data_IF_614542238871
#
_entry.id   IF_614542238871
#
_cell.length_a   1.000
_cell.length_b   1.000
_cell.length_c   1.000
_cell.angle_alpha   90.00
_cell.angle_beta   90.00
_cell.angle_gamma   90.00
#
_symmetry.space_group_name_H-M   'P 1'
#
loop_
_entity.id
_entity.type
_entity.pdbx_description
1 polymer ?
#
# COMPACT_ATOMS: atom_id res chain seq x y z
N UNK A 1 -14.54 1.47 12.45
CA UNK A 1 -13.94 0.13 12.54
C UNK A 1 -12.92 -0.10 11.47
N UNK A 2 -11.47 -0.81 12.34
CA UNK A 2 -10.94 -0.66 10.98
C UNK A 2 -11.21 -2.07 10.08
N UNK A 3 -10.24 -1.40 8.87
CA UNK A 3 -10.89 -3.14 7.69
C UNK A 3 -9.39 -3.56 7.21
N UNK A 4 -8.98 -4.59 6.70
CA UNK A 4 -8.16 -4.65 6.14
C UNK A 4 -8.47 -5.27 4.54
N UNK A 5 -7.50 -4.94 3.27
CA UNK A 5 -8.00 -5.01 1.97
C UNK A 5 -6.54 -5.26 1.68
N UNK A 6 -6.87 -6.85 0.76
CA UNK A 6 -6.21 -7.26 0.47
C UNK A 6 -6.56 -7.32 -1.48
N UNK A 7 -5.73 -7.06 -2.31
CA UNK A 7 -5.82 -6.89 -3.90
C UNK A 7 -4.83 -7.90 -4.20
N UNK A 8 -5.39 -8.58 -5.25
CA UNK A 8 -4.95 -9.77 -6.17
C UNK A 8 -4.93 -9.11 -7.47
N UNK A 9 -3.47 -8.19 -7.80
CA UNK A 9 -3.93 -7.32 -8.66
C UNK A 9 -3.23 -8.01 -9.81
N UNK A 10 -4.27 -7.68 -11.28
CA UNK A 10 -3.53 -8.45 -12.54
C UNK A 10 -3.14 -7.19 -13.22
N UNK A 11 -1.91 -7.20 -13.88
CA UNK A 11 -0.99 -6.24 -14.84
C UNK A 11 -0.10 -5.33 -13.34
N UNK A 12 0.01 -5.77 -12.30
CA UNK A 12 0.65 -4.96 -12.13
C UNK A 12 2.06 -5.28 -11.77
N UNK A 13 2.90 -4.77 -12.47
CA UNK A 13 4.60 -5.26 -12.14
C UNK A 13 5.29 -4.31 -11.17
N UNK A 14 6.13 -4.33 -10.81
CA UNK A 14 6.97 -3.48 -9.88
C UNK A 14 7.46 -2.09 -10.37
N UNK A 15 7.54 -1.76 -11.45
CA UNK A 15 7.52 -0.75 -12.44
C UNK A 15 6.31 0.18 -12.82
N UNK A 16 4.89 -0.97 -12.80
CA UNK A 16 3.36 -0.02 -12.54
C UNK A 16 3.38 0.57 -11.46
N UNK A 17 3.38 -0.35 -10.14
CA UNK A 17 3.62 0.06 -9.03
C UNK A 17 4.48 1.20 -8.54
N UNK A 18 5.28 1.39 -8.71
CA UNK A 18 5.92 2.78 -9.07
C UNK A 18 5.52 4.20 -9.65
N UNK A 19 4.95 3.51 -10.74
CA UNK A 19 4.44 4.45 -11.71
C UNK A 19 3.03 4.80 -10.75
N UNK A 20 2.38 4.07 -10.20
CA UNK A 20 0.64 3.96 -9.71
C UNK A 20 1.50 5.31 -8.51
N UNK A 21 2.35 5.06 -7.26
CA UNK A 21 2.81 5.85 -5.92
C UNK A 21 3.02 7.50 -6.95
N UNK A 22 3.94 7.08 -7.78
CA UNK A 22 4.32 8.85 -8.40
C UNK A 22 2.97 9.81 -8.89
N UNK A 23 1.93 8.26 -9.39
CA UNK A 23 0.73 9.62 -9.92
C UNK A 23 0.13 9.85 -8.31
N UNK A 24 -0.38 9.30 -7.87
CA UNK A 24 -1.03 9.47 -6.52
C UNK A 24 -0.16 10.21 -5.66
N UNK A 25 1.38 10.55 -5.64
CA UNK A 25 1.75 11.35 -5.07
C UNK A 25 1.49 12.97 -5.99
N UNK A 26 1.08 13.28 -6.97
CA UNK A 26 1.08 14.02 -8.17
C UNK A 26 -0.39 14.50 -7.85
N UNK A 27 -1.21 13.74 -7.60
CA UNK A 27 -2.50 13.94 -6.96
C UNK A 27 -2.80 14.65 -5.96
N UNK A 28 -1.84 14.39 -4.82
CA UNK A 28 -1.53 14.32 -3.44
C UNK A 28 -2.10 13.41 -2.52
N UNK A 29 -2.33 12.43 -2.97
CA UNK A 29 -2.54 11.02 -2.23
C UNK A 29 -1.45 10.18 -2.12
N UNK A 30 -0.41 10.55 -2.04
CA UNK A 30 0.48 9.79 -1.68
C UNK A 30 0.50 9.28 0.12
N UNK A 31 -0.16 9.91 0.53
CA UNK A 31 -0.68 9.57 2.11
C UNK A 31 -1.86 9.78 2.83
N UNK A 32 -3.00 9.05 2.06
CA UNK A 32 -4.37 8.94 1.86
C UNK A 32 -4.35 9.34 3.63
N UNK A 33 -5.49 9.91 4.08
CA UNK A 33 -6.11 9.82 5.64
C UNK A 33 -6.49 8.35 5.42
N UNK A 34 -6.55 8.01 6.88
CA UNK A 34 -7.32 6.54 7.22
C UNK A 34 -6.51 5.73 7.17
N UNK A 35 -5.24 5.63 5.90
CA UNK A 35 -4.71 4.93 5.63
C UNK A 35 -3.25 4.42 6.71
N UNK A 36 -3.73 3.26 7.72
CA UNK A 36 -2.60 3.05 8.69
C UNK A 36 -1.80 2.17 8.20
N UNK A 37 -1.65 1.76 7.18
CA UNK A 37 -0.69 0.56 6.70
C UNK A 37 -0.94 0.35 5.34
N UNK A 38 0.27 -0.21 4.60
CA UNK A 38 0.44 -0.08 2.91
C UNK A 38 1.42 -0.83 2.81
N UNK A 39 1.00 -2.39 2.26
CA UNK A 39 2.92 -2.91 1.94
C UNK A 39 2.36 -3.59 0.48
N UNK A 40 3.33 -3.82 -0.61
CA UNK A 40 3.77 -3.95 -1.91
C UNK A 40 4.50 -5.25 -2.02
N UNK A 41 3.45 -6.23 -2.33
CA UNK A 41 4.70 -7.46 -1.65
C UNK A 41 4.55 -8.62 -3.20
N UNK A 42 5.35 -9.33 -3.53
CA UNK A 42 5.03 -10.45 -4.40
C UNK A 42 6.67 -10.35 -5.31
N UNK A 43 6.03 -11.30 -6.54
CA UNK A 43 7.16 -10.99 -7.48
C UNK A 43 6.85 -9.79 -8.75
N UNK A 44 7.83 -9.45 -8.49
CA UNK A 44 8.09 -7.85 -9.49
C UNK A 44 7.14 -8.09 -10.55
N UNK A 45 6.88 -8.88 -11.42
CA UNK A 45 6.31 -9.00 -12.59
C UNK A 45 4.67 -8.90 -12.31
N UNK A 46 4.03 -9.37 -10.71
CA UNK A 46 2.80 -9.54 -9.99
C UNK A 46 3.01 -9.22 -8.61
N UNK A 47 2.69 -8.49 -8.54
CA UNK A 47 2.59 -7.16 -7.35
C UNK A 47 1.16 -7.55 -6.56
N UNK A 48 1.34 -7.50 -5.45
CA UNK A 48 -0.29 -7.61 -4.52
C UNK A 48 -0.28 -6.45 -3.51
N UNK A 49 -1.04 -6.25 -3.10
CA UNK A 49 -0.87 -5.18 -1.46
C UNK A 49 -1.89 -5.45 -0.85
N UNK A 50 -1.34 -5.38 0.36
CA UNK A 50 -2.63 -5.19 1.25
C UNK A 50 -2.18 -4.18 2.26
N UNK A 51 -3.79 -3.56 1.99
CA UNK A 51 -3.49 -2.03 3.48
C UNK A 51 -4.84 -2.32 4.47
N UNK A 52 -4.53 -1.52 5.68
CA UNK A 52 -5.14 -1.68 6.66
C UNK A 52 -5.48 0.25 6.65
N UNK A 53 -6.73 0.39 6.48
CA UNK A 53 -7.88 1.87 6.94
C UNK A 53 -8.70 2.16 8.11
N UNK A 54 -8.82 2.73 8.40
CA UNK A 54 -9.93 2.98 9.79
C UNK A 54 -10.88 3.00 9.58
N UNK A 55 -11.60 3.19 7.99
CA UNK A 55 -12.85 2.97 8.05
C UNK A 55 -13.18 2.58 6.86
N UNK A 56 -14.20 2.08 6.26
CA UNK A 56 -14.57 1.64 4.57
C UNK A 56 -14.87 3.55 3.57
N UNK A 57 -15.77 3.99 4.47
CA UNK A 57 -15.44 5.08 3.71
C UNK A 57 -14.82 5.94 3.56
N UNK A 58 -13.20 5.95 4.28
CA UNK A 58 -12.32 6.49 4.22
C UNK A 58 -11.37 5.71 2.74
N UNK A 59 -11.27 4.42 2.46
CA UNK A 59 -10.84 3.57 1.33
C UNK A 59 -11.51 4.43 0.25
N UNK A 60 -12.86 4.54 0.57
CA UNK A 60 -13.92 4.65 -0.56
C UNK A 60 -13.36 6.03 -1.17
N UNK A 61 -13.19 6.71 -0.40
CA UNK A 61 -12.91 8.66 -0.78
C UNK A 61 -11.79 8.45 -1.60
N UNK A 62 -10.81 7.08 -1.07
CA UNK A 62 -9.46 7.10 -1.69
C UNK A 62 -9.48 6.65 -3.06
N UNK A 63 -10.67 5.52 -3.04
CA UNK A 63 -10.53 5.28 -4.43
C UNK A 63 -11.04 5.60 -5.92
N UNK A 64 -11.84 6.80 -5.27
CA UNK A 64 -12.23 7.59 -6.34
C UNK A 64 -10.80 8.48 -6.81
N UNK A 65 -10.19 8.61 -5.97
CA UNK A 65 -8.75 9.09 -7.06
C UNK A 65 -7.56 8.13 -7.48
N UNK A 66 -7.75 6.62 -7.16
CA UNK A 66 -7.10 5.61 -7.04
C UNK A 66 -7.37 5.24 -8.34
N UNK A 67 -8.84 4.55 -8.34
CA UNK A 67 -9.63 3.94 -9.78
C UNK A 67 -8.95 4.61 -11.24
N UNK A 68 -9.04 5.78 -11.46
CA UNK A 68 -8.89 5.91 -13.04
C UNK A 68 -6.99 6.31 -13.03
N UNK A 69 -6.89 6.15 -12.07
CA UNK A 69 -4.82 6.24 -11.84
C UNK A 69 -4.82 4.60 -12.55
N UNK A 70 -5.18 3.83 -11.81
CA UNK A 70 -5.13 2.15 -12.25
C UNK A 70 -5.82 2.13 -13.67
N UNK A 71 -7.12 2.62 -13.84
CA UNK A 71 -7.24 2.11 -15.58
C UNK A 71 -6.17 2.92 -16.37
N UNK A 72 -5.27 3.72 -15.87
CA UNK A 72 -4.41 4.59 -17.35
C UNK A 72 -3.30 3.70 -17.35
N UNK A 73 -2.83 3.15 -16.18
CA UNK A 73 -1.77 2.20 -15.90
C UNK A 73 -1.83 1.13 -16.68
N UNK A 74 -3.20 0.45 -16.94
CA UNK A 74 -3.74 -1.16 -17.19
C UNK A 74 -3.40 -1.74 -16.13
N UNK A 75 -4.11 -1.47 -15.03
CA UNK A 75 -3.62 -2.23 -14.03
C UNK A 75 -5.26 -2.71 -13.47
N UNK A 76 -5.46 -4.19 -13.35
CA UNK A 76 -6.75 -4.76 -12.82
C UNK A 76 -6.73 -5.05 -11.44
N UNK A 77 -7.14 -4.21 -10.65
CA UNK A 77 -7.50 -4.49 -8.87
C UNK A 77 -8.51 -5.79 -9.13
N UNK A 78 -9.55 -5.74 -9.59
CA UNK A 78 -10.49 -7.25 -9.73
C UNK A 78 -11.40 -6.84 -8.48
N UNK A 79 -11.83 -7.67 -8.06
CA UNK A 79 -12.29 -7.26 -6.10
C UNK A 79 -11.55 -7.48 -5.03
N UNK A 80 -11.30 -6.23 -5.09
CA UNK A 80 -10.25 -6.99 -3.56
C UNK A 80 -11.08 -7.66 -2.45
N UNK A 81 -10.33 -8.28 -1.87
CA UNK A 81 -11.09 -8.94 -0.11
C UNK A 81 -10.89 -7.43 0.86
N UNK A 82 -12.10 -7.43 1.13
CA UNK A 82 -12.28 -6.73 2.45
C UNK A 82 -12.85 -7.54 3.60
N UNK A 83 -12.05 -7.30 4.92
CA UNK A 83 -12.46 -7.88 5.96
C UNK A 83 -12.35 -7.14 7.18
N UNK A 84 -12.88 -7.08 8.57
CA UNK A 84 -12.55 -6.31 9.27
C UNK A 84 -11.29 -6.97 10.06
N UNK A 85 -10.19 -6.26 10.53
CA UNK A 85 -9.29 -6.24 11.24
C UNK A 85 -9.74 -6.74 13.01
N UNK A 86 -8.77 -7.75 13.51
CA UNK A 86 -9.38 -8.14 14.61
C UNK A 86 -8.05 -7.40 15.32
N UNK A 87 -6.66 -7.49 14.96
CA UNK A 87 -5.73 -6.62 15.91
C UNK A 87 -4.73 -6.43 14.73
N UNK A 88 -3.43 -5.51 14.97
CA UNK A 88 -3.04 -5.21 14.40
C UNK A 88 -1.48 -5.02 15.33
N UNK A 89 -0.13 -5.90 15.20
CA UNK A 89 1.02 -5.44 15.65
C UNK A 89 2.09 -4.98 14.99
N UNK A 90 2.80 -4.27 15.43
CA UNK A 90 3.76 -3.40 14.67
C UNK A 90 5.10 -3.36 15.74
N UNK A 91 6.76 -3.44 15.01
CA UNK A 91 7.41 -3.21 15.79
C UNK A 91 7.34 -1.52 17.01
N UNK A 92 7.85 -1.75 18.35
CA UNK A 92 7.36 -0.32 19.03
C UNK A 92 9.01 0.26 18.26
N UNK A 93 8.60 1.62 17.92
CA UNK A 93 9.36 2.39 17.32
C UNK A 93 10.64 2.69 17.78
N UNK A 94 11.62 2.17 18.41
CA UNK A 94 12.26 2.72 18.79
C UNK A 94 13.12 2.21 17.35
N UNK A 95 12.80 1.99 17.40
CA UNK A 95 13.51 1.69 15.85
C UNK A 95 14.14 2.20 15.42
N UNK A 96 14.18 2.84 15.76
CA UNK A 96 15.18 3.35 14.92
C UNK A 96 15.26 3.52 14.09
N UNK A 97 15.84 2.99 14.52
CA UNK A 97 15.53 3.86 13.86
C UNK A 97 16.22 3.81 12.46
N UNK A 98 16.63 3.40 12.18
CA UNK A 98 17.24 3.78 11.41
C UNK A 98 17.06 3.46 10.11
N UNK A 99 16.96 2.99 10.53
CA UNK A 99 17.30 3.30 9.60
C UNK A 99 17.50 2.63 9.01
N UNK A 100 17.63 2.67 9.06
CA UNK A 100 17.36 2.47 8.28
C UNK A 100 16.75 1.56 7.73
N UNK A 101 17.03 1.56 7.50
CA UNK A 101 17.39 0.75 7.81
C UNK A 101 17.44 0.56 6.64
N UNK A 102 17.46 -0.33 6.63
CA UNK A 102 16.79 -0.06 6.44
C UNK A 102 17.46 -0.49 5.97
N UNK A 103 17.80 -0.49 5.85
CA UNK A 103 17.79 -0.57 5.69
C UNK A 103 17.82 -1.34 5.46
N UNK A 104 18.11 -1.77 5.54
CA UNK A 104 17.87 -2.16 5.50
C UNK A 104 18.36 -2.27 5.47
N UNK A 105 18.96 -3.00 5.48
CA UNK A 105 18.51 -2.72 5.17
C UNK A 105 19.19 -2.99 5.23
N UNK A 106 19.79 -3.13 5.11
CA UNK A 106 19.36 -2.61 5.79
C UNK A 106 20.01 -3.41 5.57
N UNK A 107 20.48 -3.47 5.67
CA UNK A 107 20.53 -2.93 6.43
C UNK A 107 20.78 -3.19 6.42
N UNK A 108 20.89 -3.48 6.22
CA UNK A 108 21.37 -2.83 7.10
C UNK A 108 21.44 -2.75 7.33
N UNK A 109 21.73 -3.52 7.76
CA UNK A 109 22.14 -2.78 8.20
C UNK A 109 22.55 -2.68 8.43
N UNK A 110 22.88 -2.90 8.92
CA UNK A 110 22.99 -2.51 9.42
C UNK A 110 23.19 -2.23 9.74
N UNK A 111 23.64 -2.37 10.02
CA UNK A 111 23.63 -1.48 10.51
C UNK A 111 23.55 -1.71 10.72
#
# INVERSE_FOLDING_TARGET
MAIGIYFSNNGMSAAKYDECIKSLKKAGAGNPPGRSYHAAFGPKDKLMVFDVWTSQAAFDKFGKTLMPILQQLGIDSGQPTVMPVHKVIVPTAKVTSPRKQAKASARGKKR
#
